data_IF_940572634250
#
_entry.id   IF_940572634250
#
_cell.length_a   1.000
_cell.length_b   1.000
_cell.length_c   1.000
_cell.angle_alpha   90.00
_cell.angle_beta   90.00
_cell.angle_gamma   90.00
#
_symmetry.space_group_name_H-M   'P 1'
#
loop_
_entity.id
_entity.type
_entity.pdbx_description
1 polymer ?
#
# COMPACT_ATOMS: atom_id res chain seq x y z
N UNK A 1 -3.22 34.67 63.14
CA UNK A 1 -3.75 33.80 63.67
C UNK A 1 -4.70 33.10 62.97
N UNK A 2 -3.95 31.98 62.63
CA UNK A 2 -4.11 30.98 61.45
C UNK A 2 -5.60 29.97 62.36
N UNK A 3 -7.15 29.42 61.81
CA UNK A 3 -7.58 28.58 62.00
C UNK A 3 -8.08 27.71 61.18
N UNK A 4 -7.08 26.17 61.21
CA UNK A 4 -8.06 24.88 61.04
C UNK A 4 -8.66 24.22 60.16
N UNK A 5 -7.83 23.75 59.34
CA UNK A 5 -8.26 22.51 58.91
C UNK A 5 -9.00 21.60 59.43
N UNK A 6 -10.22 21.19 58.69
CA UNK A 6 -10.74 20.24 59.17
C UNK A 6 -10.49 18.98 58.95
N UNK A 7 -10.17 17.63 58.96
CA UNK A 7 -9.97 16.63 58.55
C UNK A 7 -10.96 16.00 59.18
N UNK A 8 -11.86 15.08 58.02
CA UNK A 8 -12.77 14.04 58.33
C UNK A 8 -12.57 12.67 58.34
N UNK A 9 -12.56 11.64 58.71
CA UNK A 9 -11.65 10.56 59.21
C UNK A 9 -13.13 9.76 59.31
N UNK A 10 -12.98 8.45 58.06
CA UNK A 10 -13.63 7.49 58.29
C UNK A 10 -14.96 6.96 58.83
N UNK A 11 -15.47 5.85 57.77
CA UNK A 11 -15.13 4.37 57.92
C UNK A 11 -15.05 3.93 56.73
N UNK A 12 -14.34 3.05 56.40
CA UNK A 12 -13.84 1.76 55.76
C UNK A 12 -15.21 1.08 56.06
N UNK A 13 -16.09 -0.16 54.95
CA UNK A 13 -16.35 -1.34 54.61
C UNK A 13 -17.43 -1.16 54.09
N UNK A 14 -17.24 -1.57 52.75
CA UNK A 14 -17.99 -2.88 52.41
C UNK A 14 -17.02 -3.88 50.74
N UNK A 15 -16.49 -4.88 51.32
CA UNK A 15 -16.17 -5.74 50.41
C UNK A 15 -17.28 -6.05 50.08
N UNK A 16 -17.31 -5.91 48.65
CA UNK A 16 -18.08 -6.55 47.53
C UNK A 16 -17.12 -7.33 46.46
N UNK A 17 -17.24 -8.55 46.95
CA UNK A 17 -16.52 -9.32 45.79
C UNK A 17 -17.29 -9.29 44.32
N UNK A 18 -17.12 -8.36 42.98
CA UNK A 18 -17.67 -8.51 42.34
C UNK A 18 -16.65 -9.72 41.54
N UNK A 19 -17.09 -10.75 41.48
CA UNK A 19 -17.40 -11.88 40.53
C UNK A 19 -18.12 -11.40 39.22
N UNK A 20 -16.95 -11.03 38.46
CA UNK A 20 -17.83 -10.79 37.08
C UNK A 20 -17.86 -12.02 36.37
N UNK A 21 -19.30 -12.44 36.65
CA UNK A 21 -19.47 -13.67 35.71
C UNK A 21 -19.32 -13.05 33.89
N UNK A 22 -18.36 -13.73 33.36
CA UNK A 22 -18.28 -13.19 31.61
C UNK A 22 -19.93 -14.21 31.42
N UNK A 23 -20.34 -14.05 30.93
CA UNK A 23 -21.93 -13.87 30.20
C UNK A 23 -21.16 -14.16 28.92
N UNK A 24 -20.37 -15.07 28.04
CA UNK A 24 -20.26 -14.89 26.59
C UNK A 24 -21.76 -15.65 25.98
N UNK A 25 -22.73 -14.77 25.97
CA UNK A 25 -23.78 -14.80 24.69
C UNK A 25 -23.26 -14.83 23.48
N UNK A 26 -22.89 -15.90 23.39
CA UNK A 26 -22.42 -16.03 21.70
C UNK A 26 -23.94 -16.20 21.17
N UNK A 27 -24.10 -15.95 20.03
CA UNK A 27 -24.99 -16.17 19.27
C UNK A 27 -25.45 -17.45 18.77
N UNK A 28 -26.42 -17.59 19.31
CA UNK A 28 -27.25 -19.24 19.20
C UNK A 28 -27.21 -19.32 17.76
N UNK A 29 -26.26 -20.03 16.83
CA UNK A 29 -26.67 -20.55 15.70
C UNK A 29 -27.60 -21.30 15.53
N UNK A 30 -28.57 -21.11 14.71
CA UNK A 30 -29.81 -22.31 14.78
C UNK A 30 -29.08 -23.07 14.05
N UNK A 31 -29.79 -24.63 14.30
CA UNK A 31 -28.83 -26.08 12.99
C UNK A 31 -29.51 -25.38 11.77
N UNK A 32 -30.39 -24.97 11.59
CA UNK A 32 -30.93 -24.59 10.48
C UNK A 32 -29.71 -23.30 9.16
N UNK A 33 -29.26 -22.23 9.81
CA UNK A 33 -28.46 -21.36 9.36
C UNK A 33 -27.23 -22.36 9.10
N UNK A 34 -26.92 -23.54 9.75
CA UNK A 34 -25.42 -24.37 9.04
C UNK A 34 -25.68 -25.17 8.30
N UNK A 35 -27.08 -25.43 7.40
CA UNK A 35 -27.12 -26.16 6.16
C UNK A 35 -27.21 -25.37 4.95
N UNK A 36 -26.27 -24.57 4.57
CA UNK A 36 -26.00 -24.40 3.39
C UNK A 36 -24.26 -24.44 2.98
N UNK A 37 -23.62 -24.78 3.66
CA UNK A 37 -21.84 -24.72 3.42
C UNK A 37 -21.80 -26.54 3.92
N UNK A 38 -22.33 -27.12 3.06
CA UNK A 38 -21.17 -28.52 2.88
C UNK A 38 -20.14 -28.45 1.68
N UNK A 39 -18.95 -27.63 2.42
CA UNK A 39 -18.14 -27.56 2.25
C UNK A 39 -16.81 -28.51 2.49
N UNK A 40 -16.58 -29.61 1.46
CA UNK A 40 -15.78 -30.87 1.65
C UNK A 40 -14.48 -30.61 2.65
N UNK A 41 -14.26 -30.85 3.71
CA UNK A 41 -12.94 -30.24 4.52
C UNK A 41 -11.97 -30.53 3.84
N UNK A 42 -11.35 -31.20 2.69
CA UNK A 42 -10.74 -31.63 1.76
C UNK A 42 -10.45 -30.78 0.76
N UNK A 43 -11.20 -29.26 0.33
CA UNK A 43 -10.54 -28.61 -0.56
C UNK A 43 -10.57 -26.78 0.00
N UNK A 44 -9.90 -26.74 1.24
CA UNK A 44 -9.23 -25.67 1.70
C UNK A 44 -8.18 -25.73 1.15
N UNK A 45 -7.68 -26.18 0.04
CA UNK A 45 -6.82 -25.43 -0.98
C UNK A 45 -7.09 -23.71 -1.57
N UNK A 46 -7.41 -23.19 -0.44
CA UNK A 46 -7.92 -21.97 -0.88
C UNK A 46 -7.00 -21.13 -1.89
N UNK A 47 -7.89 -20.69 -3.10
CA UNK A 47 -6.98 -20.31 -4.22
C UNK A 47 -6.36 -18.92 -3.28
N UNK A 48 -4.82 -18.86 -3.89
CA UNK A 48 -4.20 -17.96 -3.47
C UNK A 48 -4.79 -16.45 -3.47
N UNK A 49 -5.12 -15.32 -2.54
CA UNK A 49 -6.01 -14.31 -2.51
C UNK A 49 -5.26 -13.56 -3.87
N UNK A 50 -5.85 -13.40 -4.77
CA UNK A 50 -6.26 -12.86 -6.28
C UNK A 50 -5.79 -10.88 -5.79
N UNK A 51 -4.73 -11.26 -6.62
CA UNK A 51 -4.35 -9.43 -6.45
C UNK A 51 -5.43 -8.65 -7.34
N UNK A 52 -6.31 -8.91 -8.01
CA UNK A 52 -7.94 -8.09 -8.21
C UNK A 52 -8.99 -8.47 -7.55
N UNK A 53 -8.68 -9.39 -6.54
CA UNK A 53 -10.06 -9.59 -5.32
C UNK A 53 -10.68 -7.92 -4.66
N UNK A 54 -12.19 -8.45 -4.96
CA UNK A 54 -13.10 -6.84 -4.52
C UNK A 54 -12.43 -6.69 -2.96
N UNK A 55 -12.10 -7.91 -2.31
CA UNK A 55 -11.60 -6.88 -0.77
C UNK A 55 -10.53 -6.34 -0.25
N UNK A 56 -9.87 -6.04 -1.53
CA UNK A 56 -8.39 -5.60 -1.92
C UNK A 56 -8.65 -4.45 -2.51
N UNK A 57 -9.53 -3.86 -3.32
CA UNK A 57 -9.66 -2.62 -3.96
C UNK A 57 -9.36 -1.34 -2.79
N UNK A 58 -9.82 -1.69 -1.63
CA UNK A 58 -9.80 -0.46 -0.76
C UNK A 58 -8.38 -0.08 -0.77
N UNK A 59 -8.07 -0.73 -1.05
CA UNK A 59 -6.04 -0.51 -0.95
C UNK A 59 -5.75 -0.22 -2.02
N UNK A 60 -6.05 -0.51 -3.03
CA UNK A 60 -6.19 -0.23 -4.70
C UNK A 60 -6.01 1.49 -5.04
N UNK A 61 -5.94 2.36 -4.68
CA UNK A 61 -6.29 3.64 -4.83
C UNK A 61 -5.04 4.19 -5.67
N UNK A 62 -4.80 4.50 -6.67
CA UNK A 62 -3.75 4.75 -6.94
C UNK A 62 -3.43 6.56 -6.72
N UNK A 63 -4.00 7.25 -6.82
CA UNK A 63 -4.26 8.60 -6.90
C UNK A 63 -3.97 8.90 -5.12
N UNK A 64 -4.83 8.30 -4.02
CA UNK A 64 -4.32 7.87 -2.68
C UNK A 64 -3.12 7.30 -2.47
N UNK A 65 -2.71 6.47 -2.97
CA UNK A 65 -1.23 5.68 -2.94
C UNK A 65 0.07 6.86 -3.35
N UNK A 66 -0.74 7.85 -4.21
CA UNK A 66 0.79 9.46 -4.46
C UNK A 66 0.54 9.90 -3.46
N UNK A 67 -0.48 10.62 -2.60
CA UNK A 67 -1.00 11.89 -2.32
C UNK A 67 0.04 12.18 -1.13
N UNK A 68 0.89 11.47 -0.60
CA UNK A 68 1.65 11.97 0.61
C UNK A 68 3.48 12.06 0.27
N UNK A 69 3.51 12.40 -0.97
CA UNK A 69 4.46 13.30 -1.05
C UNK A 69 5.24 12.54 -2.45
N UNK A 70 6.34 12.45 -2.49
CA UNK A 70 7.40 11.64 -3.24
C UNK A 70 7.74 10.37 -3.19
N UNK A 71 7.25 9.57 -3.97
CA UNK A 71 7.54 8.26 -3.58
C UNK A 71 9.04 8.03 -4.49
N UNK A 72 9.80 6.51 -3.63
CA UNK A 72 11.48 6.18 -4.03
C UNK A 72 11.49 5.19 -4.34
N UNK A 73 11.75 4.65 -5.03
CA UNK A 73 11.78 2.56 -5.25
C UNK A 73 12.77 2.37 -4.56
N UNK A 74 11.81 1.07 -3.67
CA UNK A 74 12.84 0.80 -2.98
C UNK A 74 12.93 -1.21 -3.19
N UNK A 75 11.70 -1.84 -4.06
CA UNK A 75 11.89 -2.83 -4.64
C UNK A 75 12.06 -3.20 -5.58
N UNK A 76 12.31 -3.88 -6.23
CA UNK A 76 12.14 -4.25 -8.13
C UNK A 76 12.08 -5.60 -7.95
N UNK A 77 11.06 -6.50 -8.74
CA UNK A 77 11.24 -7.89 -8.92
C UNK A 77 12.16 -8.25 -10.54
N UNK A 78 12.66 -6.36 -11.19
CA UNK A 78 13.19 -6.87 -12.09
C UNK A 78 14.61 -6.04 -11.96
N UNK A 79 15.73 -7.18 -11.76
CA UNK A 79 17.19 -6.61 -11.77
C UNK A 79 17.96 -5.76 -12.56
N UNK A 80 17.76 -5.96 -14.20
CA UNK A 80 17.98 -5.07 -15.28
C UNK A 80 17.32 -4.34 -15.63
N UNK A 81 16.92 -3.01 -15.62
CA UNK A 81 15.75 -2.38 -16.32
C UNK A 81 16.41 -1.35 -16.58
N UNK A 82 16.36 -1.06 -17.97
CA UNK A 82 16.73 0.16 -18.56
C UNK A 82 16.10 1.78 -18.52
N UNK A 83 14.66 1.60 -17.90
CA UNK A 83 13.70 2.52 -17.71
C UNK A 83 12.86 2.34 -16.69
N UNK A 84 13.79 1.76 -15.67
CA UNK A 84 13.35 1.82 -14.13
C UNK A 84 13.16 3.34 -13.52
N UNK A 85 11.88 3.26 -12.78
CA UNK A 85 11.11 4.36 -12.42
C UNK A 85 12.15 4.51 -10.86
N UNK A 86 12.50 5.44 -10.62
CA UNK A 86 13.42 5.51 -9.18
C UNK A 86 12.38 6.13 -8.10
N UNK A 87 11.59 7.07 -8.88
CA UNK A 87 11.24 8.46 -8.30
C UNK A 87 9.81 8.45 -9.01
N UNK A 88 8.59 8.75 -8.25
CA UNK A 88 7.62 9.70 -8.86
C UNK A 88 7.12 10.20 -7.96
N UNK A 89 6.62 11.61 -8.54
CA UNK A 89 5.60 12.86 -7.91
C UNK A 89 4.71 13.52 -8.47
N UNK A 90 3.78 13.00 -7.47
CA UNK A 90 2.36 13.16 -8.18
C UNK A 90 1.84 15.07 -7.80
N UNK A 91 1.33 15.26 -8.74
CA UNK A 91 1.15 16.98 -8.72
C UNK A 91 -0.89 16.86 -9.35
N UNK A 92 -1.56 16.80 -8.67
CA UNK A 92 -2.51 16.74 -8.41
C UNK A 92 -3.45 17.83 -9.08
N UNK A 93 -3.16 19.27 -9.45
CA UNK A 93 -3.34 20.54 -9.78
C UNK A 93 -2.65 21.04 -10.88
N UNK A 94 -2.16 20.25 -11.57
CA UNK A 94 -0.92 20.50 -12.78
C UNK A 94 -1.21 19.70 -13.93
N UNK A 95 -1.25 20.18 -14.88
CA UNK A 95 -1.31 19.41 -16.56
C UNK A 95 -2.56 19.52 -17.12
N UNK A 96 -2.96 18.73 -17.80
CA UNK A 96 -4.06 18.55 -18.78
C UNK A 96 -5.16 17.17 -18.64
N UNK A 97 -4.54 16.55 -17.23
CA UNK A 97 -5.27 15.29 -17.34
C UNK A 97 -6.58 15.96 -16.37
N UNK A 98 -7.14 15.16 -16.03
CA UNK A 98 -8.39 15.66 -15.01
C UNK A 98 -7.40 15.66 -13.57
N UNK A 99 -6.98 13.91 -13.61
CA UNK A 99 -6.41 13.75 -12.12
C UNK A 99 -4.83 14.11 -12.05
N UNK A 100 -4.59 15.11 -12.95
CA UNK A 100 -3.31 15.97 -12.78
C UNK A 100 -1.93 15.04 -13.76
N UNK A 101 -1.09 15.22 -13.22
CA UNK A 101 0.16 15.02 -13.71
C UNK A 101 1.34 14.11 -12.93
N UNK A 102 1.82 13.70 -13.25
CA UNK A 102 3.07 12.31 -12.73
C UNK A 102 4.51 12.71 -13.17
N UNK A 103 5.26 13.54 -12.42
CA UNK A 103 6.90 13.30 -12.58
C UNK A 103 7.39 12.13 -12.81
N UNK A 104 8.39 11.27 -13.43
CA UNK A 104 9.43 10.25 -12.92
C UNK A 104 10.89 10.55 -13.46
N UNK A 105 11.51 10.00 -12.30
CA UNK A 105 13.03 9.86 -12.69
C UNK A 105 13.16 7.94 -13.18
N UNK A 106 13.85 8.30 -14.07
CA UNK A 106 14.21 6.94 -14.60
C UNK A 106 15.30 6.67 -14.69
N UNK A 107 15.86 5.31 -14.52
CA UNK A 107 17.25 5.16 -15.43
C UNK A 107 17.71 4.81 -16.80
N UNK A 108 17.17 5.48 -17.07
CA UNK A 108 17.21 5.74 -18.61
C UNK A 108 18.28 6.73 -19.05
N UNK A 109 19.00 6.50 -20.10
CA UNK A 109 19.96 6.68 -20.51
C UNK A 109 19.72 7.87 -21.58
N UNK A 110 19.01 7.48 -22.48
CA UNK A 110 18.16 8.80 -23.51
C UNK A 110 17.15 9.88 -22.40
N UNK A 111 18.24 11.51 -22.69
CA UNK A 111 17.57 12.51 -21.83
C UNK A 111 15.86 12.60 -21.79
N UNK A 112 15.45 12.21 -22.66
CA UNK A 112 13.70 12.81 -23.14
C UNK A 112 12.84 11.25 -21.95
N UNK A 113 13.45 10.23 -21.59
CA UNK A 113 12.99 9.25 -20.66
C UNK A 113 13.37 9.44 -19.19
N UNK A 114 14.59 10.14 -19.20
CA UNK A 114 15.59 10.21 -17.52
C UNK A 114 15.00 11.05 -16.87
N UNK A 115 13.86 12.03 -17.16
CA UNK A 115 13.24 12.67 -16.56
C UNK A 115 11.68 13.34 -17.22
N UNK A 116 10.77 12.64 -16.90
CA UNK A 116 9.35 12.23 -17.99
C UNK A 116 8.45 13.69 -17.09
N UNK A 117 7.69 14.35 -17.78
CA UNK A 117 5.88 14.42 -17.15
C UNK A 117 5.06 13.86 -18.06
N UNK A 118 4.07 13.27 -17.36
CA UNK A 118 3.89 12.69 -18.28
C UNK A 118 1.87 13.11 -17.54
N UNK A 119 0.87 12.87 -18.48
CA UNK A 119 -0.75 13.65 -17.80
C UNK A 119 -1.15 12.25 -16.99
N UNK A 120 -1.66 12.32 -15.88
CA UNK A 120 -2.07 11.08 -15.16
C UNK A 120 -3.27 11.16 -15.17
N UNK A 121 -4.46 9.74 -15.29
CA UNK A 121 -5.72 10.15 -15.12
C UNK A 121 -5.63 7.90 -14.88
N UNK A 122 -6.01 7.93 -13.32
CA UNK A 122 -6.50 6.52 -13.13
C UNK A 122 -7.60 6.02 -13.17
N UNK A 123 -7.93 4.54 -13.70
CA UNK A 123 -8.88 4.16 -14.34
C UNK A 123 -9.18 2.75 -13.14
N UNK A 124 -10.46 2.56 -13.43
CA UNK A 124 -11.29 1.61 -12.06
C UNK A 124 -10.77 0.20 -13.03
N UNK A 125 -10.37 -0.87 -12.32
CA UNK A 125 -9.95 -2.59 -12.76
C UNK A 125 -11.48 -3.14 -12.92
N UNK A 126 -11.59 -4.04 -13.91
CA UNK A 126 -12.72 -4.33 -14.54
C UNK A 126 -13.19 -5.88 -13.18
N UNK A 127 -14.97 -4.96 -12.64
CA UNK A 127 -15.17 -5.90 -11.03
C UNK A 127 -15.07 -5.09 -10.24
N UNK A 128 -14.06 -3.91 -9.87
CA UNK A 128 -14.10 -3.33 -8.76
C UNK A 128 -15.36 -2.39 -8.99
N UNK A 129 -15.42 -1.36 -7.60
CA UNK A 129 -16.14 -0.39 -8.01
C UNK A 129 -15.40 1.00 -8.51
N UNK A 130 -16.08 1.82 -8.62
CA UNK A 130 -15.52 2.60 -9.72
C UNK A 130 -15.27 3.91 -8.56
N UNK A 131 -14.97 3.87 -7.63
CA UNK A 131 -14.79 4.46 -6.13
C UNK A 131 -12.71 4.33 -6.26
N UNK A 132 -12.71 3.09 -6.56
CA UNK A 132 -11.41 2.90 -6.78
C UNK A 132 -10.64 2.84 -7.88
N UNK A 133 -9.91 3.75 -8.38
CA UNK A 133 -8.80 3.94 -9.50
C UNK A 133 -7.75 3.23 -9.10
N UNK A 134 -7.68 1.93 -9.96
CA UNK A 134 -6.36 1.00 -8.94
C UNK A 134 -5.24 1.01 -10.25
N UNK A 135 -5.91 1.47 -11.78
CA UNK A 135 -5.00 0.83 -13.00
C UNK A 135 -4.74 2.33 -13.77
N UNK A 136 -3.13 2.64 -13.91
CA UNK A 136 -3.04 3.64 -14.86
C UNK A 136 -2.27 3.74 -16.46
N UNK A 137 -1.94 4.12 -17.36
CA UNK A 137 -0.74 3.94 -18.03
C UNK A 137 0.56 5.10 -17.61
N UNK A 138 1.50 4.04 -17.29
CA UNK A 138 2.94 4.79 -17.33
C UNK A 138 3.56 4.54 -18.32
N UNK A 139 4.67 5.62 -18.48
CA UNK A 139 5.44 5.58 -19.83
C UNK A 139 6.51 4.90 -18.94
N UNK A 140 7.31 4.19 -19.96
CA UNK A 140 8.70 3.40 -19.35
C UNK A 140 9.60 3.55 -20.91
N UNK A 141 9.45 4.04 -21.59
CA UNK A 141 9.84 4.41 -23.54
C UNK A 141 8.50 4.15 -24.00
N UNK A 142 7.67 3.24 -23.93
CA UNK A 142 6.28 2.97 -24.18
C UNK A 142 5.01 2.75 -22.64
N UNK A 143 3.82 3.53 -23.27
CA UNK A 143 3.23 3.25 -21.82
C UNK A 143 2.81 1.98 -21.65
N UNK A 144 2.56 1.36 -20.12
CA UNK A 144 2.08 -0.15 -19.93
C UNK A 144 1.07 0.34 -18.98
N UNK A 145 -0.05 -0.68 -19.09
CA UNK A 145 -0.36 -0.57 -18.11
C UNK A 145 -0.27 -1.29 -16.33
N UNK A 146 -0.02 0.05 -15.45
CA UNK A 146 0.84 -0.37 -14.13
C UNK A 146 -0.89 -0.18 -13.05
N UNK A 147 -0.90 -1.36 -12.30
CA UNK A 147 -1.71 -1.36 -11.69
C UNK A 147 -1.19 -1.44 -9.90
N UNK A 148 -1.99 -0.51 -9.24
CA UNK A 148 -1.47 -1.17 -8.12
C UNK A 148 -2.07 -2.12 -7.06
N UNK A 149 -1.52 -3.08 -6.80
CA UNK A 149 -1.34 -3.84 -5.50
C UNK A 149 -2.10 -3.96 -3.92
N UNK A 150 -1.39 -2.76 -3.46
CA UNK A 150 -1.26 -2.70 -2.83
C UNK A 150 -1.06 -0.81 -1.84
N UNK A 151 -1.72 -0.19 -1.32
CA UNK A 151 -1.00 1.16 -0.52
C UNK A 151 -1.47 1.37 1.01
N UNK A 152 -0.38 1.60 1.30
CA UNK A 152 -0.81 2.03 2.84
C UNK A 152 -1.22 3.43 3.28
N UNK A 153 -1.77 4.01 2.36
CA UNK A 153 -2.07 5.20 1.37
C UNK A 153 -1.31 6.10 2.74
N UNK A 154 0.25 6.10 2.94
CA UNK A 154 0.82 6.72 4.15
C UNK A 154 1.98 6.53 3.69
N UNK A 155 2.63 5.51 3.61
CA UNK A 155 4.36 5.61 3.21
C UNK A 155 4.62 4.72 1.83
N UNK A 156 3.79 3.69 1.83
CA UNK A 156 4.35 2.83 0.81
C UNK A 156 2.95 2.63 -0.58
N UNK A 157 3.52 2.23 -1.70
CA UNK A 157 3.06 1.75 -2.65
C UNK A 157 3.15 1.29 -3.63
N UNK A 158 2.80 -0.46 -3.93
CA UNK A 158 2.84 -1.48 -4.61
C UNK A 158 2.59 -1.36 -6.13
N UNK A 159 3.28 -1.57 -6.90
CA UNK A 159 2.69 -1.52 -8.46
C UNK A 159 3.33 -2.61 -8.91
N UNK A 160 1.79 -3.13 -9.48
CA UNK A 160 2.56 -4.57 -10.84
C UNK A 160 2.20 -4.00 -12.58
N UNK A 161 3.51 -4.30 -13.21
CA UNK A 161 2.64 -4.06 -14.50
C UNK A 161 3.47 -5.35 -15.29
N UNK A 162 2.25 -5.56 -15.55
CA UNK A 162 2.29 -6.99 -16.38
C UNK A 162 2.81 -7.37 -17.70
N UNK A 163 2.31 -6.03 -18.12
CA UNK A 163 3.12 -6.43 -19.50
C UNK A 163 3.96 -5.88 -19.32
N UNK A 164 5.19 -5.81 -18.39
CA UNK A 164 6.44 -4.98 -18.61
C UNK A 164 7.18 -5.89 -17.07
N UNK A 165 7.75 -7.24 -18.00
CA UNK A 165 8.23 -7.97 -17.30
C UNK A 165 7.76 -8.89 -16.20
N UNK A 166 6.43 -8.55 -16.52
CA UNK A 166 5.79 -9.40 -14.98
C UNK A 166 5.83 -8.12 -13.34
N UNK A 167 6.78 -7.03 -13.56
CA UNK A 167 7.02 -6.01 -13.13
C UNK A 167 6.48 -6.01 -11.65
N UNK A 168 7.06 -6.01 -10.85
CA UNK A 168 6.67 -5.30 -9.23
C UNK A 168 7.54 -4.83 -8.77
N UNK A 169 6.92 -3.41 -8.34
CA UNK A 169 7.84 -2.29 -7.59
C UNK A 169 6.95 -1.99 -6.03
N UNK A 170 8.13 -1.51 -5.10
CA UNK A 170 7.69 -0.96 -4.04
C UNK A 170 8.36 0.17 -3.92
N UNK A 171 7.47 1.20 -4.27
CA UNK A 171 7.58 2.58 -3.46
C UNK A 171 7.69 2.91 -2.00
N UNK A 172 8.15 3.72 -1.51
CA UNK A 172 8.01 4.55 0.12
C UNK A 172 8.11 5.83 -0.11
N UNK A 173 7.84 6.63 0.54
CA UNK A 173 7.87 8.06 1.05
C UNK A 173 8.65 8.65 2.36
N UNK A 174 9.05 9.14 2.22
CA UNK A 174 9.77 10.22 3.01
C UNK A 174 11.32 10.97 2.52
N UNK A 175 11.66 11.37 3.69
CA UNK A 175 13.25 11.43 3.86
C UNK A 175 13.93 9.88 3.32
N UNK A 176 14.57 10.28 2.02
CA UNK A 176 15.65 9.12 1.05
C UNK A 176 15.94 8.22 1.88
N UNK A 177 15.73 7.63 3.42
CA UNK A 177 16.20 6.73 3.95
C UNK A 177 15.79 5.77 4.49
N UNK A 178 16.19 4.18 3.99
CA UNK A 178 16.60 3.18 3.55
C UNK A 178 14.92 2.52 4.83
N UNK A 179 14.76 3.24 5.80
CA UNK A 179 14.44 2.25 7.12
C UNK A 179 12.99 2.58 7.11
N UNK A 180 11.81 2.84 6.29
CA UNK A 180 10.46 3.23 6.47
C UNK A 180 9.84 2.14 5.91
N UNK A 181 10.19 1.46 5.41
CA UNK A 181 9.55 -0.19 5.08
C UNK A 181 9.41 0.02 5.80
N UNK A 182 7.25 -0.12 6.03
CA UNK A 182 6.74 -0.89 7.64
C UNK A 182 6.70 -2.42 7.22
N UNK A 183 6.56 -2.91 8.27
CA UNK A 183 6.86 -4.76 8.19
C UNK A 183 5.18 -5.29 7.10
N UNK A 184 4.12 -4.59 7.07
CA UNK A 184 2.98 -5.22 6.07
C UNK A 184 3.28 -4.74 4.64
N UNK A 185 3.64 -3.83 4.24
CA UNK A 185 4.63 -3.44 2.94
C UNK A 185 5.66 -4.68 2.54
N UNK A 186 6.11 -4.84 3.25
CA UNK A 186 7.35 -5.63 2.90
C UNK A 186 6.26 -7.31 2.41
N UNK A 187 5.85 -7.18 3.63
CA UNK A 187 5.01 -8.71 3.98
C UNK A 187 3.95 -8.83 2.42
N UNK A 188 3.45 -7.87 2.49
CA UNK A 188 2.29 -7.86 1.25
C UNK A 188 3.42 -8.01 0.17
N UNK A 189 4.60 -7.12 0.06
CA UNK A 189 5.29 -7.36 -1.54
C UNK A 189 5.96 -8.42 -1.87
N UNK A 190 6.15 -9.26 -0.25
CA UNK A 190 6.80 -10.87 -0.21
C UNK A 190 5.94 -11.87 -0.90
N UNK A 191 4.55 -11.70 -0.05
CA UNK A 191 3.24 -12.98 -0.73
C UNK A 191 2.94 -12.66 -2.32
N UNK A 192 3.18 -11.46 -2.80
CA UNK A 192 2.38 -11.39 -4.42
C UNK A 192 3.89 -11.31 -5.28
N UNK A 193 4.65 -10.82 -4.69
CA UNK A 193 6.09 -10.82 -5.73
C UNK A 193 7.25 -11.25 -5.74
N UNK A 194 7.40 -12.14 -4.42
CA UNK A 194 8.54 -12.54 -3.87
C UNK A 194 9.48 -12.10 -3.26
N UNK A 195 10.76 -12.22 -3.06
CA UNK A 195 12.27 -11.83 -2.95
C UNK A 195 12.23 -10.86 -3.79
N UNK A 196 12.69 -9.33 -3.35
CA UNK A 196 13.28 -8.63 -4.53
C UNK A 196 14.42 -8.79 -5.04
N UNK A 197 14.49 -8.97 -6.64
CA UNK A 197 15.59 -8.91 -7.24
C UNK A 197 16.87 -8.15 -7.05
N UNK A 198 16.09 -6.59 -6.63
CA UNK A 198 17.07 -5.65 -6.50
C UNK A 198 16.94 -4.51 -5.23
N UNK A 199 17.32 -3.80 -4.35
CA UNK A 199 17.07 -3.08 -3.65
C UNK A 199 17.51 -1.84 -3.15
N UNK A 200 17.05 -0.60 -2.99
CA UNK A 200 17.98 0.73 -3.06
C UNK A 200 17.59 1.14 -1.49
N UNK A 201 18.63 1.61 -0.98
CA UNK A 201 18.34 2.40 0.22
C UNK A 201 17.98 4.11 0.23
N UNK A 202 18.38 4.51 -0.89
CA UNK A 202 18.23 6.22 -1.00
C UNK A 202 17.93 5.82 -2.73
N UNK A 203 17.71 7.34 -3.08
CA UNK A 203 17.54 7.65 -4.43
C UNK A 203 18.43 7.61 -5.29
N UNK A 204 19.78 8.04 -5.08
CA UNK A 204 21.20 7.78 -5.24
C UNK A 204 21.53 6.76 -6.22
N UNK A 205 21.10 5.96 -5.58
CA UNK A 205 21.45 4.00 -5.63
C UNK A 205 21.03 4.19 -7.00
N UNK A 206 19.30 4.29 -7.31
CA UNK A 206 18.71 4.19 -8.03
C UNK A 206 19.07 4.72 -9.01
N UNK A 207 19.20 6.15 -9.13
CA UNK A 207 19.52 7.33 -9.70
C UNK A 207 20.32 7.79 -9.70
N UNK A 208 21.70 7.58 -9.77
CA UNK A 208 22.86 8.34 -9.74
C UNK A 208 22.94 9.44 -10.56
N UNK A 209 23.50 10.73 -10.11
CA UNK A 209 23.62 11.67 -11.10
C UNK A 209 24.63 11.15 -12.38
N UNK A 210 24.98 11.93 -13.38
CA UNK A 210 25.49 11.72 -14.62
C UNK A 210 26.96 11.78 -13.70
N UNK A 211 27.80 11.29 -14.26
CA UNK A 211 29.18 11.11 -14.08
C UNK A 211 29.46 12.65 -14.89
N UNK A 212 30.25 13.52 -14.44
CA UNK A 212 30.99 14.65 -14.96
C UNK A 212 31.79 14.69 -16.12
#
# INVERSE_FOLDING_TARGET
>A
MPLLLKFRVWPLLIRGLCVFVLTSAAPVINEADIKSRDENPGDIIKTPLSEKDPMLQKYQDFKKGLLFGALVLKFSSLKEDSNRICKMTYNANKGTMPDGQIELLTTSTNKDFRNMIQGFAPETVKGHNETYKALAWIDRGVYYPTRVIFTDYKCCTILRTEEYNNLCELFVAGRYDSDRVNGWCYFIYYVFCGPPAVSFQNLSECWPEAAA
#
